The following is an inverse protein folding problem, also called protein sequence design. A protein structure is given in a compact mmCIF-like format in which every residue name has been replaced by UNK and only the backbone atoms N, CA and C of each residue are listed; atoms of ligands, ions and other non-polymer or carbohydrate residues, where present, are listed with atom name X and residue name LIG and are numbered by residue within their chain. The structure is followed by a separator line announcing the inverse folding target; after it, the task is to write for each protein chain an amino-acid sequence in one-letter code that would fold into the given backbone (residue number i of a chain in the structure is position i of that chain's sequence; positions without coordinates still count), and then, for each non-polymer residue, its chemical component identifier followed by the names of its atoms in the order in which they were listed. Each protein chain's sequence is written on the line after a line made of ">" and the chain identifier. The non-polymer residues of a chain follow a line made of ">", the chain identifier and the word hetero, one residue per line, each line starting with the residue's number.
data_IF_278630099649
#
_entry.id   IF_278630099649
#
_cell.length_a   1.000
_cell.length_b   1.000
_cell.length_c   1.000
_cell.angle_alpha   90.00
_cell.angle_beta   90.00
_cell.angle_gamma   90.00
#
_symmetry.space_group_name_H-M   'P 1'
#
loop_
_entity.id
_entity.type
_entity.pdbx_description
1 polymer ?
#
# COMPACT_ATOMS: atom_id res chain seq x y z
N UNK A 1 -9.49 -2.53 4.27
CA UNK A 1 -9.90 -1.38 2.90
C UNK A 1 -8.91 0.12 3.95
N UNK A 2 -8.86 0.77 3.31
CA UNK A 2 -7.92 1.77 3.83
C UNK A 2 -9.23 3.23 4.03
N UNK A 3 -10.08 3.51 5.07
CA UNK A 3 -10.76 4.52 5.10
C UNK A 3 -12.04 4.17 4.40
N UNK A 4 -12.39 5.38 4.16
CA UNK A 4 -13.70 5.24 2.95
C UNK A 4 -13.19 5.43 1.43
N UNK A 5 -11.75 5.54 1.19
CA UNK A 5 -10.95 6.13 -0.42
C UNK A 5 -11.74 5.38 -1.69
N UNK A 6 -12.09 4.62 -0.97
CA UNK A 6 -13.10 3.24 -2.38
C UNK A 6 -14.39 3.81 -2.81
N UNK A 7 -15.05 4.44 -2.18
CA UNK A 7 -16.38 5.56 -2.30
C UNK A 7 -15.74 6.06 -3.58
N UNK A 8 -15.07 7.04 -3.59
CA UNK A 8 -14.40 7.78 -4.37
C UNK A 8 -14.70 7.33 -6.08
N UNK A 9 -14.16 5.74 -6.13
CA UNK A 9 -13.65 4.90 -7.26
C UNK A 9 -14.86 5.08 -8.32
N UNK A 10 -16.36 5.23 -7.65
CA UNK A 10 -17.67 4.92 -8.42
C UNK A 10 -17.96 6.65 -9.31
N UNK A 11 -17.05 7.72 -8.64
CA UNK A 11 -17.57 8.79 -8.64
C UNK A 11 -16.75 9.36 -9.31
N UNK A 12 -15.38 8.90 -9.12
CA UNK A 12 -14.31 9.35 -10.39
C UNK A 12 -14.92 8.98 -11.59
N UNK A 13 -13.93 10.54 -12.74
CA UNK A 13 -13.80 10.00 -14.33
C UNK A 13 -12.72 9.52 -14.30
N UNK A 14 -11.45 9.31 -14.05
CA UNK A 14 -10.38 8.38 -14.05
C UNK A 14 -9.78 8.06 -13.02
N UNK A 15 -9.60 6.25 -12.76
CA UNK A 15 -8.73 6.02 -11.77
C UNK A 15 -7.60 5.09 -11.81
N UNK A 16 -6.73 5.20 -11.51
CA UNK A 16 -5.11 4.50 -11.95
C UNK A 16 -4.50 3.89 -10.54
N UNK A 17 -4.40 2.94 -10.44
CA UNK A 17 -3.63 1.91 -9.20
C UNK A 17 -2.09 2.40 -9.80
N UNK A 18 -1.09 2.98 -8.79
CA UNK A 18 0.23 2.86 -9.59
C UNK A 18 1.07 1.37 -8.85
N UNK A 19 2.08 1.02 -9.59
CA UNK A 19 3.09 0.50 -8.80
C UNK A 19 4.35 0.67 -8.43
N UNK A 20 5.05 -0.25 -7.58
CA UNK A 20 6.11 0.01 -6.97
C UNK A 20 7.05 -1.09 -7.35
N UNK A 21 8.58 -1.00 -7.40
CA UNK A 21 9.64 -2.56 -6.96
C UNK A 21 9.31 -2.95 -5.75
N UNK A 22 9.09 -3.88 -5.99
CA UNK A 22 9.24 -5.18 -4.15
C UNK A 22 10.55 -5.07 -3.67
N UNK A 23 10.49 -4.69 -2.64
CA UNK A 23 11.61 -4.89 -1.61
C UNK A 23 12.19 -5.85 -1.36
N UNK A 24 11.43 -7.28 -1.44
CA UNK A 24 11.90 -8.28 -1.00
C UNK A 24 12.62 -9.69 -2.63
N UNK A 25 11.82 -8.93 -3.42
CA UNK A 25 11.61 -10.05 -4.61
C UNK A 25 11.90 -8.97 -6.16
N UNK A 26 12.50 -8.06 -6.14
CA UNK A 26 12.97 -6.98 -7.30
C UNK A 26 11.65 -7.18 -8.14
N UNK A 27 10.45 -7.53 -8.07
CA UNK A 27 9.28 -7.70 -9.08
C UNK A 27 8.46 -6.95 -8.81
N UNK A 28 7.40 -6.34 -9.71
CA UNK A 28 6.29 -5.34 -9.58
C UNK A 28 5.72 -5.54 -7.84
N UNK A 29 5.37 -4.47 -7.50
CA UNK A 29 4.77 -4.38 -5.90
C UNK A 29 3.36 -3.68 -6.60
N UNK A 30 2.28 -4.45 -5.64
CA UNK A 30 1.04 -3.80 -5.72
C UNK A 30 0.71 -3.53 -4.15
N UNK A 31 1.23 -4.10 -2.98
CA UNK A 31 0.80 -4.20 -1.60
C UNK A 31 2.32 -3.50 -0.74
N UNK A 32 1.74 -3.13 0.57
CA UNK A 32 2.56 -2.84 1.18
C UNK A 32 2.65 -3.24 2.74
N UNK A 33 3.52 -4.05 3.13
CA UNK A 33 3.92 -4.27 4.21
C UNK A 33 4.15 -4.18 5.41
N UNK A 34 3.82 -4.42 6.59
CA UNK A 34 4.39 -3.85 7.73
C UNK A 34 5.57 -4.81 7.83
N UNK A 35 6.35 -3.56 8.87
CA UNK A 35 7.71 -4.10 9.27
C UNK A 35 7.39 -5.31 10.65
N UNK A 36 6.74 -4.05 11.24
CA UNK A 36 6.46 -4.44 12.95
C UNK A 36 5.48 -5.20 13.08
N UNK A 37 5.16 -4.89 14.46
CA UNK A 37 4.39 -5.75 15.21
C UNK A 37 2.75 -4.90 15.57
N UNK A 38 2.83 -3.90 15.24
CA UNK A 38 1.85 -2.86 15.59
C UNK A 38 0.82 -3.19 14.96
N UNK A 39 -0.85 -3.17 15.96
CA UNK A 39 -1.82 -3.72 14.78
C UNK A 39 -3.00 -2.49 14.59
N UNK A 40 -2.63 -1.54 14.89
CA UNK A 40 -3.46 -0.24 14.66
C UNK A 40 -3.39 0.28 13.23
N UNK A 41 -4.36 1.13 12.70
CA UNK A 41 -4.26 1.44 11.07
C UNK A 41 -3.52 2.09 10.67
N UNK A 42 -3.54 3.27 11.77
CA UNK A 42 -3.09 4.17 11.53
C UNK A 42 -1.13 4.13 12.32
N UNK A 43 -0.43 3.95 11.68
CA UNK A 43 1.29 4.29 11.93
C UNK A 43 1.84 4.83 10.62
N UNK A 44 2.06 6.08 10.99
CA UNK A 44 3.25 7.15 10.31
C UNK A 44 4.75 6.31 10.13
N UNK A 45 5.25 6.44 8.84
CA UNK A 45 6.58 5.94 9.09
C UNK A 45 6.38 5.93 7.32
N UNK A 46 8.18 5.29 6.89
CA UNK A 46 8.70 4.75 6.10
C UNK A 46 9.29 3.88 5.60
N UNK A 47 9.94 3.58 4.63
CA UNK A 47 10.81 1.91 4.44
C UNK A 47 11.52 1.42 5.72
N UNK A 48 11.31 2.28 7.11
CA UNK A 48 11.85 1.89 7.85
C UNK A 48 10.94 1.32 8.56
N UNK A 49 9.50 1.46 8.04
CA UNK A 49 8.42 0.77 8.92
C UNK A 49 7.48 -0.19 7.82
N UNK A 50 7.23 0.00 6.44
CA UNK A 50 7.05 -0.48 5.24
C UNK A 50 7.99 -0.88 4.16
N UNK A 51 7.60 -2.23 3.92
CA UNK A 51 7.78 -2.66 2.21
C UNK A 51 7.15 -2.50 1.67
N UNK A 52 7.47 -1.69 0.27
CA UNK A 52 6.66 -2.50 -1.04
C UNK A 52 7.09 -4.15 -1.29
N UNK A 53 5.74 -4.67 -1.24
CA UNK A 53 6.01 -6.22 -1.82
C UNK A 53 5.25 -6.57 -2.83
N UNK A 54 5.53 -7.79 -3.89
CA UNK A 54 5.03 -8.73 -4.76
C UNK A 54 3.71 -9.52 -3.67
N UNK A 55 3.03 -10.23 -4.34
CA UNK A 55 1.92 -11.56 -3.96
C UNK A 55 2.56 -12.23 -3.20
#
# INVERSE_FOLDING_TARGET
>A
AFGSILNLVPLAESVVKLTAVGMECFREAAYTKRLGLEKEVEVIGGADKYHSVCR
#
